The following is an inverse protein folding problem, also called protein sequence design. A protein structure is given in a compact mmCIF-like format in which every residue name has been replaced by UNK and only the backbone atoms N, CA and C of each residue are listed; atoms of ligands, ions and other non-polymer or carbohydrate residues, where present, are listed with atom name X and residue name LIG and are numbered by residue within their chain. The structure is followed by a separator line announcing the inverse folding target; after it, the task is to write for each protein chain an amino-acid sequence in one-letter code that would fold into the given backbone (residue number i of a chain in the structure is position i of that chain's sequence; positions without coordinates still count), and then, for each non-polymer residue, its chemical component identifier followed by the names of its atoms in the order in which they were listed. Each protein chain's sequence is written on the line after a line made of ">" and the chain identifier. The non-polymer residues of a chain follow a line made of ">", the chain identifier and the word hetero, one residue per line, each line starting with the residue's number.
data_IF_927935462248
#
_entry.id   IF_927935462248
#
_cell.length_a   1.000
_cell.length_b   1.000
_cell.length_c   1.000
_cell.angle_alpha   90.00
_cell.angle_beta   90.00
_cell.angle_gamma   90.00
#
_symmetry.space_group_name_H-M   'P 1'
#
loop_
_entity.id
_entity.type
_entity.pdbx_description
1 polymer ?
#
# COMPACT_ATOMS: atom_id res chain seq x y z
N UNK A 1 -23.25 -24.12 4.80
CA UNK A 1 -21.64 -23.26 4.99
C UNK A 1 -21.57 -22.68 3.33
N UNK A 2 -22.09 -21.45 2.87
CA UNK A 2 -21.30 -20.97 2.20
C UNK A 2 -19.67 -21.17 2.09
N UNK A 3 -18.57 -21.02 1.41
CA UNK A 3 -17.34 -21.21 1.12
C UNK A 3 -17.24 -19.48 0.54
N UNK A 4 -17.07 -18.85 2.01
CA UNK A 4 -16.44 -17.39 1.78
C UNK A 4 -15.71 -17.33 0.36
N UNK A 5 -16.07 -16.83 -0.80
CA UNK A 5 -15.07 -16.51 -1.57
C UNK A 5 -13.95 -15.48 -1.40
N UNK A 6 -12.94 -16.17 -1.53
CA UNK A 6 -11.51 -15.65 -1.34
C UNK A 6 -11.17 -14.77 -2.27
N UNK A 7 -10.98 -13.73 -2.40
CA UNK A 7 -10.76 -12.80 -3.79
C UNK A 7 -9.08 -13.13 -3.50
N UNK A 8 -8.48 -13.52 -4.63
CA UNK A 8 -6.89 -13.78 -4.75
C UNK A 8 -6.47 -12.69 -6.00
N UNK A 9 -5.46 -13.17 -6.21
CA UNK A 9 -4.77 -11.95 -6.95
C UNK A 9 -3.06 -12.63 -7.43
N UNK A 10 -3.02 -12.78 -8.43
CA UNK A 10 -1.72 -13.38 -9.12
C UNK A 10 -0.90 -12.22 -9.55
N UNK A 11 0.63 -12.05 -9.47
CA UNK A 11 1.17 -11.44 -10.18
C UNK A 11 2.15 -11.72 -11.29
N UNK A 12 2.31 -11.42 -12.70
CA UNK A 12 2.79 -12.21 -13.50
C UNK A 12 3.75 -11.32 -14.95
N UNK A 13 4.28 -11.82 -15.47
CA UNK A 13 4.93 -10.45 -16.63
C UNK A 13 3.70 -11.40 -17.55
N UNK A 14 3.53 -9.67 -18.79
CA UNK A 14 3.22 -9.97 -19.70
C UNK A 14 4.53 -10.89 -20.84
N UNK A 15 5.52 -10.29 -20.73
CA UNK A 15 6.65 -10.81 -21.88
C UNK A 15 7.75 -11.22 -21.04
N UNK A 16 8.11 -12.11 -20.57
CA UNK A 16 9.34 -12.92 -19.60
C UNK A 16 11.17 -12.68 -19.99
N UNK A 17 10.41 -11.95 -21.67
CA UNK A 17 11.97 -11.67 -22.14
C UNK A 17 11.94 -10.38 -22.14
N UNK A 18 10.83 -9.16 -21.50
CA UNK A 18 11.28 -7.52 -21.56
C UNK A 18 11.61 -7.50 -19.98
N UNK A 19 11.90 -6.65 -19.30
CA UNK A 19 12.72 -5.90 -17.97
C UNK A 19 11.55 -6.23 -16.86
N UNK A 20 11.93 -6.12 -15.80
CA UNK A 20 10.55 -6.79 -14.91
C UNK A 20 11.33 -5.75 -13.73
N UNK A 21 10.25 -5.64 -12.73
CA UNK A 21 10.30 -4.88 -11.28
C UNK A 21 11.34 -5.87 -10.62
N UNK A 22 11.41 -6.80 -10.76
CA UNK A 22 12.54 -7.73 -10.31
C UNK A 22 13.84 -7.29 -10.59
N UNK A 23 14.27 -7.51 -11.94
CA UNK A 23 15.05 -6.52 -12.53
C UNK A 23 15.31 -5.41 -12.12
N UNK A 24 14.65 -4.37 -12.00
CA UNK A 24 14.89 -3.13 -11.32
C UNK A 24 15.13 -3.12 -9.91
N UNK A 25 14.65 -3.76 -8.66
CA UNK A 25 15.04 -3.87 -7.67
C UNK A 25 16.23 -4.53 -7.39
N UNK A 26 16.91 -5.67 -8.03
CA UNK A 26 18.71 -5.07 -7.83
C UNK A 26 19.37 -4.88 -8.62
N UNK A 27 18.93 -3.50 -9.29
CA UNK A 27 19.62 -2.57 -10.02
C UNK A 27 18.99 -1.43 -10.22
N UNK A 28 18.58 -0.69 -8.97
CA UNK A 28 17.70 0.42 -8.91
C UNK A 28 19.23 1.44 -9.75
N UNK A 29 20.29 1.86 -9.12
CA UNK A 29 20.59 2.65 -9.62
C UNK A 29 21.58 2.57 -11.06
N UNK A 30 21.28 2.08 -11.86
CA UNK A 30 21.77 1.79 -12.73
C UNK A 30 20.44 1.70 -14.21
N UNK A 31 19.18 2.32 -13.85
CA UNK A 31 18.05 2.33 -14.36
C UNK A 31 17.62 3.80 -14.81
N UNK A 32 17.23 3.69 -15.89
CA UNK A 32 16.59 5.00 -16.43
C UNK A 32 15.23 5.00 -16.06
N UNK A 33 14.48 6.32 -15.50
CA UNK A 33 12.84 6.45 -15.91
C UNK A 33 12.20 5.55 -16.61
N UNK A 34 12.64 5.47 -17.75
CA UNK A 34 12.07 4.70 -19.05
C UNK A 34 12.17 2.82 -19.07
N UNK A 35 13.16 2.72 -18.14
CA UNK A 35 13.35 0.85 -17.50
C UNK A 35 12.20 0.70 -16.83
N UNK A 36 12.13 2.22 -15.89
CA UNK A 36 11.10 1.60 -14.45
C UNK A 36 9.94 1.39 -15.30
N UNK A 37 9.50 2.77 -16.26
CA UNK A 37 7.97 2.31 -16.75
C UNK A 37 7.61 1.04 -17.55
N UNK A 38 9.13 0.62 -18.48
CA UNK A 38 8.96 -0.54 -19.15
C UNK A 38 8.10 -1.79 -18.08
N UNK A 39 9.08 -1.41 -17.13
CA UNK A 39 8.78 -2.39 -16.48
C UNK A 39 7.71 -2.78 -15.36
N UNK A 40 7.17 -1.84 -14.97
CA UNK A 40 5.96 -1.66 -14.55
C UNK A 40 4.96 -2.08 -15.50
N UNK A 41 4.64 -1.53 -17.08
CA UNK A 41 3.89 -1.81 -18.21
C UNK A 41 4.18 -3.45 -18.40
N UNK A 42 4.92 -4.09 -18.28
CA UNK A 42 5.28 -5.73 -18.41
C UNK A 42 4.46 -5.98 -17.44
N UNK A 43 4.08 -5.63 -16.25
CA UNK A 43 3.34 -6.50 -15.31
C UNK A 43 1.49 -6.91 -15.79
N UNK A 44 1.80 -8.04 -15.16
CA UNK A 44 0.13 -8.49 -15.26
C UNK A 44 -0.89 -8.87 -13.75
N UNK A 45 -2.07 -8.21 -13.61
CA UNK A 45 -2.52 -8.60 -12.44
C UNK A 45 -3.56 -9.49 -12.77
N UNK A 46 -3.58 -10.53 -12.54
CA UNK A 46 -4.43 -11.74 -12.61
C UNK A 46 -5.45 -11.89 -11.52
N UNK A 47 -6.89 -11.61 -11.51
CA UNK A 47 -7.76 -11.77 -9.79
C UNK A 47 -8.66 -12.91 -9.96
N UNK A 48 -8.58 -13.58 -9.12
CA UNK A 48 -9.52 -14.77 -8.85
C UNK A 48 -10.42 -14.58 -8.19
N UNK A 49 -11.61 -15.19 -8.11
CA UNK A 49 -12.57 -15.48 -7.00
C UNK A 49 -13.78 -14.75 -7.01
N UNK A 50 -13.82 -13.37 -6.23
CA UNK A 50 -14.90 -12.41 -6.16
C UNK A 50 -14.20 -11.64 -6.87
N UNK A 51 -15.20 -10.59 -7.68
CA UNK A 51 -14.19 -9.04 -8.30
C UNK A 51 -13.73 -8.35 -7.16
N UNK A 52 -12.49 -7.93 -7.00
CA UNK A 52 -12.42 -6.69 -5.91
C UNK A 52 -13.29 -5.73 -5.85
N UNK A 53 -13.58 -4.39 -5.05
CA UNK A 53 -14.16 -3.52 -5.36
C UNK A 53 -12.88 -2.65 -5.42
N UNK A 54 -13.41 -1.51 -6.01
CA UNK A 54 -12.28 -0.28 -6.78
C UNK A 54 -11.18 0.08 -6.08
N UNK A 55 -11.61 0.26 -4.73
CA UNK A 55 -10.55 0.45 -3.86
C UNK A 55 -9.36 -0.47 -3.81
N UNK A 56 -9.77 -1.83 -3.07
CA UNK A 56 -9.26 -3.04 -3.54
C UNK A 56 -7.98 -2.98 -5.11
N UNK A 57 -8.76 -3.09 -6.10
CA UNK A 57 -8.17 -3.48 -7.18
C UNK A 57 -7.29 -2.16 -7.60
N UNK A 58 -7.50 -0.75 -7.20
CA UNK A 58 -6.78 0.33 -7.03
C UNK A 58 -5.61 0.32 -6.44
N UNK A 59 -5.84 0.15 -5.16
CA UNK A 59 -4.52 -0.25 -4.07
C UNK A 59 -3.59 -1.09 -5.14
N UNK A 60 -3.52 -2.44 -4.99
CA UNK A 60 -3.01 -3.25 -5.58
C UNK A 60 -1.87 -2.98 -7.12
N UNK A 61 -2.39 -1.55 -7.97
CA UNK A 61 -1.82 -1.35 -9.01
C UNK A 61 -1.00 -0.05 -8.68
N UNK A 62 -1.60 0.44 -7.72
CA UNK A 62 -0.69 2.08 -6.90
C UNK A 62 0.58 1.25 -6.55
N UNK A 63 0.40 -0.10 -5.98
CA UNK A 63 1.49 -0.49 -5.34
C UNK A 63 2.48 -0.70 -5.70
N UNK A 64 2.17 -1.97 -7.29
CA UNK A 64 2.90 -2.35 -7.87
C UNK A 64 3.56 -0.80 -8.58
N UNK A 65 2.78 0.08 -9.69
CA UNK A 65 3.23 1.23 -10.49
C UNK A 65 3.28 2.24 -9.91
N UNK A 66 2.44 2.83 -9.17
CA UNK A 66 2.93 4.57 -8.65
C UNK A 66 3.78 4.78 -7.10
N UNK A 67 3.29 3.56 -6.50
CA UNK A 67 4.17 3.33 -5.43
C UNK A 67 6.14 3.38 -5.56
N UNK A 68 6.02 1.97 -6.46
CA UNK A 68 6.89 1.41 -6.76
C UNK A 68 8.21 2.58 -7.82
N UNK A 69 7.62 3.12 -8.87
CA UNK A 69 7.88 4.42 -9.22
C UNK A 69 8.44 5.41 -8.53
N UNK A 70 7.35 5.99 -7.58
CA UNK A 70 7.29 7.44 -6.76
C UNK A 70 8.95 6.73 -5.59
N UNK A 71 8.88 5.87 -5.04
CA UNK A 71 9.65 5.18 -3.89
C UNK A 71 11.53 5.56 -4.64
N UNK A 72 11.36 4.80 -6.09
CA UNK A 72 12.76 4.97 -6.80
C UNK A 72 12.67 6.39 -7.03
N UNK A 73 12.01 7.25 -7.32
CA UNK A 73 12.43 8.49 -7.94
C UNK A 73 12.63 9.42 -6.60
N UNK A 74 11.74 9.38 -5.40
CA UNK A 74 12.46 10.12 -4.19
C UNK A 74 13.48 9.43 -3.74
N UNK A 75 13.61 8.66 -4.08
CA UNK A 75 14.85 7.85 -2.92
C UNK A 75 14.35 7.48 -1.58
N UNK A 76 13.06 7.16 -1.73
CA UNK A 76 12.41 6.35 -0.53
C UNK A 76 12.93 4.96 -0.86
N UNK A 77 13.12 3.96 -1.95
CA UNK A 77 13.55 2.92 -1.87
C UNK A 77 15.03 2.34 -1.00
N UNK A 78 16.14 3.41 -0.73
CA UNK A 78 17.17 3.49 -0.38
C UNK A 78 16.52 3.37 1.39
N UNK A 79 15.15 4.30 1.81
CA UNK A 79 15.04 4.15 3.14
C UNK A 79 14.22 3.03 3.57
N UNK A 80 13.50 2.68 3.03
CA UNK A 80 12.59 0.82 2.09
C UNK A 80 13.09 0.10 1.62
N UNK A 81 14.02 -0.13 1.88
CA UNK A 81 14.63 -1.37 1.32
C UNK A 81 14.25 -2.62 0.98
N UNK A 82 13.60 -3.06 2.45
CA UNK A 82 13.62 -4.50 2.53
C UNK A 82 11.86 -4.22 1.91
N UNK A 83 10.97 -3.14 1.88
CA UNK A 83 9.98 -3.18 1.56
C UNK A 83 9.89 -2.98 0.03
N UNK A 84 10.58 -2.23 -0.59
CA UNK A 84 11.22 -2.67 -2.02
C UNK A 84 12.03 -3.05 -2.63
N UNK A 85 12.55 -4.48 -2.16
CA UNK A 85 12.89 -5.63 -2.45
C UNK A 85 11.48 -6.56 -2.13
N UNK A 86 10.79 -6.19 -1.49
CA UNK A 86 9.83 -7.24 -1.22
C UNK A 86 8.59 -7.58 -2.60
N UNK A 87 8.41 -6.00 -2.59
CA UNK A 87 7.19 -5.61 -3.76
C UNK A 87 7.35 -6.51 -4.88
N UNK A 88 9.16 -6.38 -5.21
CA UNK A 88 9.15 -7.08 -6.40
C UNK A 88 9.40 -8.76 -6.74
N UNK A 89 9.27 -9.22 -5.60
CA UNK A 89 9.01 -10.59 -5.64
C UNK A 89 7.98 -10.87 -4.68
N UNK A 90 6.64 -10.06 -4.90
CA UNK A 90 5.49 -10.58 -4.25
C UNK A 90 4.94 -11.92 -5.89
N UNK A 91 4.42 -12.61 -5.64
CA UNK A 91 4.08 -13.68 -6.65
C UNK A 91 2.47 -13.32 -6.45
N UNK A 92 1.82 -13.22 -5.42
CA UNK A 92 -0.30 -13.39 -5.43
C UNK A 92 -0.13 -12.51 -4.10
N UNK A 93 -1.55 -12.34 -3.95
CA UNK A 93 -1.94 -11.85 -2.40
C UNK A 93 -3.41 -12.23 -2.75
N UNK A 94 -4.32 -11.83 -1.30
CA UNK A 94 -5.22 -11.92 -1.04
C UNK A 94 -5.96 -11.33 -0.46
N UNK A 95 -7.12 -11.16 -0.92
CA UNK A 95 -8.08 -9.41 -0.47
C UNK A 95 -9.30 -9.97 0.41
N UNK A 96 -9.29 -9.74 1.78
CA UNK A 96 -10.37 -10.19 2.90
C UNK A 96 -11.05 -9.22 3.71
N UNK A 97 -12.35 -9.38 3.22
CA UNK A 97 -13.13 -8.10 4.39
C UNK A 97 -12.49 -8.92 6.08
N UNK A 98 -12.29 -7.80 7.05
CA UNK A 98 -11.78 -7.70 7.86
C UNK A 98 -12.87 -8.11 9.04
N UNK A 99 -12.81 -9.55 9.47
CA UNK A 99 -13.69 -9.98 10.30
C UNK A 99 -13.99 -9.54 12.20
N UNK A 100 -14.41 -8.54 12.08
CA UNK A 100 -14.19 -8.07 13.44
C UNK A 100 -15.47 -9.23 14.91
N UNK A 101 -14.87 -9.98 14.86
CA UNK A 101 -15.17 -10.91 16.17
C UNK A 101 -17.06 -11.50 15.90
N UNK A 102 -16.89 -12.45 16.32
CA UNK A 102 -18.35 -13.60 16.35
C UNK A 102 -19.78 -13.01 16.44
N UNK A 103 -19.27 -11.75 17.11
CA UNK A 103 -20.78 -10.84 17.32
C UNK A 103 -21.49 -10.13 16.87
N UNK A 104 -20.41 -9.71 14.79
CA UNK A 104 -21.22 -8.27 14.31
C UNK A 104 -21.93 -8.65 13.12
N UNK A 105 -22.93 -8.30 12.77
CA UNK A 105 -23.76 -8.78 12.12
C UNK A 105 -23.30 -8.76 10.20
N UNK A 106 -23.77 -8.66 9.77
CA UNK A 106 -23.19 -9.31 7.92
C UNK A 106 -23.24 -8.57 7.08
N UNK A 107 -23.47 -6.93 7.21
CA UNK A 107 -23.63 -6.05 6.39
C UNK A 107 -22.67 -4.85 5.80
N UNK A 108 -21.44 -4.43 6.59
CA UNK A 108 -20.51 -3.66 6.56
C UNK A 108 -19.03 -4.36 6.53
N UNK A 109 -18.49 -4.17 5.98
CA UNK A 109 -16.76 -4.49 6.49
C UNK A 109 -16.10 -2.99 6.42
N UNK A 110 -15.51 -2.80 7.28
CA UNK A 110 -15.41 -1.05 7.37
C UNK A 110 -13.62 -1.61 6.51
N UNK A 111 -13.11 -2.29 7.19
CA UNK A 111 -11.98 -2.53 6.43
C UNK A 111 -11.77 -4.31 5.64
N UNK A 112 -11.20 -4.22 4.68
CA UNK A 112 -10.49 -4.82 3.56
C UNK A 112 -9.00 -5.54 4.51
N UNK A 113 -8.86 -6.04 4.43
CA UNK A 113 -7.31 -6.80 4.19
C UNK A 113 -6.47 -7.32 3.07
N UNK A 114 -5.56 -6.87 2.73
CA UNK A 114 -4.97 -6.76 1.63
C UNK A 114 -3.73 -7.49 2.43
N UNK A 115 -3.57 -8.84 1.90
CA UNK A 115 -2.15 -9.46 2.21
C UNK A 115 -1.45 -9.86 1.12
N UNK A 116 -0.08 -9.74 1.04
CA UNK A 116 0.84 -9.71 -0.54
C UNK A 116 1.73 -10.69 -0.10
N UNK A 117 2.21 -11.88 -0.77
CA UNK A 117 2.53 -13.02 -0.24
C UNK A 117 3.56 -13.06 -0.94
N UNK A 118 4.94 -13.70 -0.83
CA UNK A 118 5.96 -13.83 -1.55
C UNK A 118 5.88 -15.53 -2.44
N UNK A 119 6.55 -15.70 -2.81
CA UNK A 119 6.77 -17.48 -3.33
C UNK A 119 6.70 -18.58 -2.87
N UNK A 120 7.03 -18.17 -1.83
CA UNK A 120 6.46 -19.43 -0.33
C UNK A 120 5.57 -19.73 0.25
N UNK A 121 4.46 -17.93 0.05
CA UNK A 121 3.06 -18.02 0.51
C UNK A 121 3.76 -17.87 1.85
N UNK A 122 4.39 -16.91 2.20
CA UNK A 122 4.68 -15.82 3.40
C UNK A 122 3.98 -14.79 3.35
N UNK A 123 3.41 -13.78 4.27
CA UNK A 123 3.14 -12.35 4.22
C UNK A 123 4.40 -11.95 3.48
N UNK A 124 4.29 -10.62 2.96
CA UNK A 124 5.76 -9.60 2.88
C UNK A 124 5.15 -8.65 3.02
N UNK A 125 3.83 -8.21 2.44
CA UNK A 125 3.23 -6.93 2.67
C UNK A 125 1.72 -6.81 3.05
N UNK A 126 1.64 -6.23 4.11
CA UNK A 126 0.06 -5.96 4.98
C UNK A 126 -0.59 -4.64 4.11
N UNK A 127 -1.95 -4.39 4.02
CA UNK A 127 -2.52 -3.10 3.93
C UNK A 127 -3.79 -3.34 4.17
N UNK A 128 -4.37 -2.03 5.42
CA UNK A 128 -5.92 -2.54 5.64
C UNK A 128 -6.29 -1.43 4.68
N UNK A 129 -7.26 -1.19 3.74
CA UNK A 129 -8.30 -0.18 3.32
C UNK A 129 -9.67 0.02 3.85
N UNK A 130 -9.44 0.75 4.10
CA UNK A 130 -10.67 1.24 6.16
C UNK A 130 -11.57 2.32 4.25
N UNK A 131 -12.88 1.71 4.78
CA UNK A 131 -13.76 2.40 3.92
C UNK A 131 -14.92 3.31 5.04
N UNK A 132 -15.24 2.73 6.72
CA UNK A 132 -15.43 3.40 7.90
C UNK A 132 -14.89 3.20 8.56
N UNK A 133 -15.45 3.81 10.11
CA UNK A 133 -14.90 3.86 11.49
C UNK A 133 -13.71 4.68 11.77
N UNK A 134 -13.57 4.58 13.14
CA UNK A 134 -12.33 5.36 13.68
C UNK A 134 -10.99 5.13 13.05
N UNK A 135 -10.66 6.20 12.50
CA UNK A 135 -8.91 5.94 12.15
C UNK A 135 -8.13 5.79 13.25
N UNK A 136 -8.20 5.78 14.43
CA UNK A 136 -7.08 5.97 15.55
C UNK A 136 -7.64 4.33 16.16
N UNK A 137 -8.49 3.65 16.72
CA UNK A 137 -8.99 2.46 16.89
C UNK A 137 -8.33 1.74 15.88
N UNK A 138 -8.56 1.32 14.08
CA UNK A 138 -7.98 0.72 13.11
C UNK A 138 -6.27 0.77 13.29
N UNK A 139 -6.21 1.64 13.68
CA UNK A 139 -4.46 2.32 13.33
C UNK A 139 -4.07 1.53 14.85
N UNK A 140 -4.53 1.54 15.63
CA UNK A 140 -4.17 0.67 17.00
C UNK A 140 -4.50 -1.21 16.92
N UNK A 141 -5.65 -1.41 16.42
CA UNK A 141 -5.65 -3.06 15.74
C UNK A 141 -4.86 -3.03 14.92
N UNK A 142 -4.59 -2.83 13.68
CA UNK A 142 -3.14 -2.69 12.47
C UNK A 142 -2.09 -3.18 13.10
N UNK A 143 -1.59 -2.10 14.52
CA UNK A 143 0.00 -2.02 15.04
C UNK A 143 -0.37 -3.60 15.92
N UNK A 144 -1.32 -3.68 16.63
CA UNK A 144 -1.63 -5.00 17.24
C UNK A 144 -1.31 -6.11 16.95
N UNK A 145 -1.87 -6.33 15.44
CA UNK A 145 -1.57 -7.31 13.91
C UNK A 145 -0.31 -7.73 13.82
N UNK A 146 0.02 -6.54 13.17
CA UNK A 146 1.32 -6.93 12.85
C UNK A 146 2.75 -6.91 14.27
N UNK A 147 2.52 -6.48 15.13
CA UNK A 147 3.25 -6.79 16.45
C UNK A 147 3.03 -8.48 16.80
N UNK A 148 1.42 -9.23 16.57
CA UNK A 148 1.57 -10.12 16.83
C UNK A 148 2.54 -10.88 15.78
N UNK A 149 1.78 -10.64 13.96
CA UNK A 149 2.80 -11.39 13.38
C UNK A 149 4.70 -11.43 13.17
N UNK A 150 4.89 -9.85 13.66
CA UNK A 150 6.36 -10.11 13.85
C UNK A 150 6.57 -10.94 15.52
N UNK A 151 6.06 -10.86 16.21
CA UNK A 151 6.55 -11.66 17.33
C UNK A 151 6.74 -13.59 16.72
N UNK A 152 5.59 -13.56 15.62
CA UNK A 152 5.69 -15.19 15.00
C UNK A 152 6.81 -15.36 14.04
N UNK A 153 8.03 -14.22 14.06
CA UNK A 153 9.19 -14.16 12.79
C UNK A 153 8.02 -14.09 11.36
N UNK A 154 7.13 -13.42 11.53
CA UNK A 154 7.05 -13.18 9.75
C UNK A 154 7.95 -12.34 9.18
N UNK A 155 8.23 -12.27 7.92
CA UNK A 155 8.22 -11.44 6.73
C UNK A 155 8.19 -10.52 6.31
N UNK A 156 7.39 -10.31 6.90
CA UNK A 156 6.71 -8.25 6.56
C UNK A 156 7.45 -7.35 6.66
N UNK A 157 7.84 -6.60 5.44
CA UNK A 157 8.87 -5.73 5.27
C UNK A 157 7.97 -4.40 5.60
N UNK A 158 6.67 -4.57 5.37
CA UNK A 158 6.43 -2.83 5.04
C UNK A 158 4.52 -3.20 5.55
N UNK A 159 3.75 -2.17 5.47
CA UNK A 159 2.44 -2.35 6.02
C UNK A 159 1.65 -1.12 5.41
N UNK A 160 0.78 -0.63 5.05
CA UNK A 160 0.06 0.08 4.35
C UNK A 160 -1.67 0.37 5.31
N UNK A 161 -1.91 1.90 5.29
CA UNK A 161 -3.09 2.18 5.86
C UNK A 161 -4.02 3.22 4.88
N UNK A 162 -4.79 3.02 4.27
CA UNK A 162 -5.33 3.25 3.45
C UNK A 162 -6.69 4.04 3.74
N UNK A 163 -6.58 5.62 3.97
CA UNK A 163 -8.12 5.76 4.04
C UNK A 163 -8.69 6.60 3.89
N UNK A 164 -10.44 7.23 3.13
CA UNK A 164 -10.73 7.90 2.55
C UNK A 164 -10.78 9.45 2.80
N UNK A 165 -10.28 9.79 1.17
CA UNK A 165 -10.27 11.50 1.48
C UNK A 165 -11.45 12.17 1.87
N UNK A 166 -11.53 13.33 2.65
CA UNK A 166 -10.24 13.93 3.60
C UNK A 166 -9.58 13.38 4.92
N UNK A 167 -8.89 12.82 5.01
CA UNK A 167 -8.12 12.64 6.09
C UNK A 167 -8.06 13.41 7.36
N UNK A 168 -8.46 12.99 8.99
CA UNK A 168 -8.54 14.00 9.83
C UNK A 168 -6.87 15.06 9.93
N UNK A 169 -6.63 16.17 9.85
CA UNK A 169 -5.53 16.24 10.40
C UNK A 169 -4.92 15.79 11.19
N UNK A 170 -5.33 15.89 12.92
CA UNK A 170 -5.71 15.76 14.20
C UNK A 170 -5.20 14.05 13.87
N UNK A 171 -5.75 13.38 13.38
CA UNK A 171 -4.71 11.92 13.36
C UNK A 171 -3.79 11.93 12.43
N UNK A 172 -3.62 12.63 11.13
CA UNK A 172 -2.56 12.69 10.94
C UNK A 172 -1.53 13.47 11.57
N UNK A 173 -1.50 14.18 12.07
CA UNK A 173 -0.26 14.76 13.27
C UNK A 173 0.42 14.03 14.30
N UNK A 174 -1.04 13.07 15.17
CA UNK A 174 -0.27 11.89 16.08
C UNK A 174 0.21 11.03 15.31
N UNK A 175 -0.31 10.68 14.22
CA UNK A 175 0.40 9.35 13.65
C UNK A 175 1.73 9.75 12.60
N UNK A 176 2.02 10.63 12.20
CA UNK A 176 3.51 11.66 12.03
C UNK A 176 4.42 11.50 13.16
N UNK A 177 3.57 12.03 14.65
CA UNK A 177 4.79 12.61 15.62
C UNK A 177 4.61 10.80 16.27
N UNK A 178 4.15 9.69 16.25
CA UNK A 178 4.04 8.61 16.55
C UNK A 178 4.98 7.80 15.78
N UNK A 179 5.07 7.91 14.79
CA UNK A 179 5.93 7.36 13.70
C UNK A 179 7.28 7.86 13.16
N UNK A 180 7.75 9.26 14.43
CA UNK A 180 8.79 9.47 14.62
C UNK A 180 9.15 11.09 13.46
N UNK A 181 8.12 11.43 12.84
CA UNK A 181 7.90 12.72 11.99
C UNK A 181 8.91 13.97 12.56
N UNK A 182 9.52 14.49 13.55
CA UNK A 182 10.22 15.43 14.15
C UNK A 182 11.68 15.01 13.61
N UNK A 183 12.10 13.54 13.24
CA UNK A 183 13.50 13.32 12.95
C UNK A 183 13.24 13.43 11.76
N UNK A 184 14.04 14.66 10.90
CA UNK A 184 13.89 15.30 9.27
C UNK A 184 15.01 14.30 8.37
N UNK A 185 15.22 13.44 9.00
CA UNK A 185 15.71 11.91 8.81
C UNK A 185 15.19 10.55 8.68
N UNK A 186 14.60 10.42 9.68
CA UNK A 186 13.85 9.37 10.06
C UNK A 186 12.61 9.63 9.91
N UNK A 187 11.87 10.49 9.41
CA UNK A 187 10.66 10.79 9.15
C UNK A 187 10.17 9.85 7.95
N UNK A 188 11.18 9.93 6.89
CA UNK A 188 11.68 8.62 5.77
C UNK A 188 11.15 7.64 5.75
N UNK A 189 11.47 7.07 6.82
CA UNK A 189 11.58 5.61 7.43
C UNK A 189 10.07 5.42 8.15
N UNK A 190 9.72 5.69 8.32
CA UNK A 190 7.83 6.13 8.85
C UNK A 190 7.63 4.92 9.81
N UNK A 191 8.57 4.03 10.75
CA UNK A 191 8.38 3.08 11.17
C UNK A 191 7.46 2.99 12.52
N UNK A 192 6.87 1.86 12.52
CA UNK A 192 5.78 1.31 13.59
C UNK A 192 7.50 1.08 14.91
N UNK A 193 7.06 1.55 15.91
CA UNK A 193 7.32 1.11 17.17
C UNK A 193 7.79 -0.56 17.27
N UNK A 194 9.20 -0.41 18.50
CA UNK A 194 8.92 -2.47 18.42
C UNK A 194 7.76 -2.92 19.21
N UNK A 195 7.87 -4.07 19.15
CA UNK A 195 8.29 -5.12 18.30
C UNK A 195 8.40 -5.08 16.87
N UNK A 196 7.84 -4.03 15.79
CA UNK A 196 7.82 -4.65 14.44
C UNK A 196 8.21 -3.78 13.93
N UNK A 197 8.98 -2.07 14.64
CA UNK A 197 9.93 -2.22 13.53
C UNK A 197 10.26 -1.71 12.04
N UNK A 198 8.59 -1.99 11.34
CA UNK A 198 9.01 -1.63 9.44
C UNK A 198 7.77 -0.67 9.53
N UNK A 199 8.35 -0.14 8.20
CA UNK A 199 7.43 0.88 7.43
C UNK A 199 6.10 1.07 7.54
N UNK A 200 5.00 1.99 8.18
CA UNK A 200 4.19 2.26 7.97
C UNK A 200 3.47 3.19 7.01
N UNK A 201 3.74 3.04 5.72
CA UNK A 201 2.98 4.10 4.69
C UNK A 201 1.51 4.41 5.01
N UNK A 202 0.93 5.56 4.94
CA UNK A 202 -0.36 6.24 4.94
C UNK A 202 -0.65 6.34 3.86
N UNK A 203 -1.67 6.47 3.01
CA UNK A 203 -2.53 6.49 1.84
C UNK A 203 -3.81 7.05 2.11
N UNK A 204 -4.25 7.67 1.09
CA UNK A 204 -5.60 8.33 1.33
C UNK A 204 -6.27 7.90 -0.01
N UNK A 205 -7.63 7.63 -0.81
CA UNK A 205 -8.10 7.52 -1.58
C UNK A 205 -9.29 8.46 -1.81
N UNK A 206 -9.96 8.66 -3.12
CA UNK A 206 -10.89 9.30 -3.68
C UNK A 206 -11.64 8.38 -4.71
N UNK A 207 -12.95 8.20 -4.26
CA UNK A 207 -13.99 7.40 -5.52
C UNK A 207 -14.15 8.69 -6.03
N UNK A 208 -14.26 8.32 -7.49
CA UNK A 208 -14.94 9.51 -8.40
C UNK A 208 -16.17 9.24 -8.68
N UNK A 209 -17.09 9.42 -8.13
CA UNK A 209 -18.24 8.79 -8.82
C UNK A 209 -18.79 10.00 -9.51
N UNK A 210 -19.03 9.57 -10.85
CA UNK A 210 -18.98 10.05 -12.13
C UNK A 210 -20.50 10.24 -12.54
N UNK A 211 -21.19 11.00 -11.78
CA UNK A 211 -22.48 11.23 -12.31
C UNK A 211 -23.44 11.48 -13.69
N UNK A 212 -22.07 11.89 -14.49
CA UNK A 212 -21.88 12.60 -15.70
C UNK A 212 -21.66 11.87 -17.32
N UNK A 213 -21.35 10.48 -16.97
CA UNK A 213 -20.70 9.98 -18.25
C UNK A 213 -21.08 8.33 -18.51
N UNK A 214 -21.62 8.06 -19.56
CA UNK A 214 -21.89 6.96 -20.00
C UNK A 214 -20.77 6.17 -20.80
N UNK A 215 -20.42 5.46 -19.93
CA UNK A 215 -19.54 4.19 -19.49
C UNK A 215 -17.88 4.83 -19.31
N UNK A 216 -18.48 5.39 -17.71
CA UNK A 216 -16.61 5.89 -17.36
C UNK A 216 -16.54 4.58 -16.03
N UNK A 217 -15.68 3.60 -16.22
CA UNK A 217 -15.36 2.63 -14.97
C UNK A 217 -14.81 3.30 -14.11
N UNK A 218 -15.20 3.40 -12.59
CA UNK A 218 -14.99 3.97 -11.62
C UNK A 218 -13.86 3.88 -11.14
N UNK A 219 -13.30 5.22 -11.17
CA UNK A 219 -12.13 5.39 -10.81
C UNK A 219 -11.59 5.98 -9.72
N UNK A 220 -11.16 4.85 -8.79
CA UNK A 220 -10.46 5.09 -7.56
C UNK A 220 -8.78 5.59 -7.63
N UNK A 221 -8.58 6.58 -7.27
CA UNK A 221 -7.44 7.46 -7.35
C UNK A 221 -6.67 7.45 -5.75
N UNK A 222 -5.51 6.46 -5.64
CA UNK A 222 -4.96 6.03 -4.71
C UNK A 222 -3.40 7.31 -4.25
N UNK A 223 -3.13 7.91 -3.56
CA UNK A 223 -1.90 8.64 -2.80
C UNK A 223 -1.13 8.19 -1.55
N UNK A 224 0.04 8.10 -1.74
CA UNK A 224 1.16 8.56 -0.90
C UNK A 224 0.81 9.65 -0.01
N UNK A 225 0.28 9.92 1.35
CA UNK A 225 0.47 11.06 2.60
C UNK A 225 1.51 10.98 3.58
N UNK A 226 1.83 9.82 3.75
CA UNK A 226 3.18 9.35 4.48
C UNK A 226 3.69 8.46 4.15
N UNK A 227 5.52 8.45 4.28
CA UNK A 227 5.81 9.29 4.30
C UNK A 227 5.91 10.47 3.56
N UNK A 228 6.08 11.88 3.64
CA UNK A 228 5.83 13.12 2.84
C UNK A 228 6.91 13.16 1.60
N UNK A 229 6.92 12.68 0.23
CA UNK A 229 7.75 13.14 -0.33
C UNK A 229 8.19 14.18 -0.80
N UNK A 230 8.96 14.81 -0.69
CA UNK A 230 9.25 16.58 -1.00
C UNK A 230 8.87 16.68 -2.43
N UNK A 231 7.69 17.59 -2.62
CA UNK A 231 7.68 18.37 -4.08
C UNK A 231 9.50 18.88 -3.92
N UNK A 232 9.95 18.60 -5.09
CA UNK A 232 11.06 19.42 -6.23
C UNK A 232 10.16 20.88 -5.88
N UNK A 233 10.62 21.98 -5.86
CA UNK A 233 10.64 23.13 -5.80
C UNK A 233 9.47 23.75 -5.88
N UNK A 234 9.37 25.03 -5.23
CA UNK A 234 9.20 26.41 -5.29
C UNK A 234 7.38 27.14 -5.69
N UNK A 235 6.94 28.21 -4.68
CA UNK A 235 6.56 28.77 -5.22
C UNK A 235 6.91 29.93 -4.02
N UNK A 236 8.02 31.01 -4.15
CA UNK A 236 8.23 31.98 -3.58
C UNK A 236 6.86 32.50 -2.89
N UNK A 237 7.75 32.59 -1.82
CA UNK A 237 7.03 34.43 -0.75
C UNK A 237 6.99 35.15 -1.47
N UNK A 238 5.97 35.48 -1.88
CA UNK A 238 5.40 37.01 -2.26
C UNK A 238 4.61 37.65 -1.22
N UNK A 239 5.61 38.26 0.19
CA UNK A 239 5.18 39.45 0.40
C UNK A 239 5.24 40.55 -0.66
N UNK A 240 3.76 41.01 -0.02
CA UNK A 240 3.51 42.21 0.01
C UNK A 240 1.92 42.61 0.23
#
# INVERSE_FOLDING_TARGET
>A
MTKETLTRFEVSTKNPELFSIHSVAHSPRSLSPHDLTSAVENLKLDFHGEEPGPVSSAFVEFLFADFFVNAHSSGLYNRQLALWEAIARIGSGTINPLKTGWFLMPKEHPVEEVVFLDSLGKPVVLAWLVQEGDPNSILNMLIKKVNKMKLQESPLCGVFLVLPDPVDESFLDKTRNFLGADDPVARYDARLPEPALIPLNLLDYRSHDTEDSDESEERCSIRLIHPTLRKASGSQSKSR
#
